data_IF_462293222340
#
_entry.id   IF_462293222340
#
_cell.length_a   1.000
_cell.length_b   1.000
_cell.length_c   1.000
_cell.angle_alpha   90.00
_cell.angle_beta   90.00
_cell.angle_gamma   90.00
#
_symmetry.space_group_name_H-M   'P 1'
#
loop_
_entity.id
_entity.type
_entity.pdbx_description
1 polymer ?
#
# COMPACT_ATOMS: atom_id res chain seq x y z
N UNK A 1 8.76 -17.61 4.81
CA UNK A 1 9.11 -16.54 4.76
C UNK A 1 9.34 -15.53 3.02
N UNK A 2 8.41 -15.02 3.01
CA UNK A 2 8.68 -13.89 1.74
C UNK A 2 9.59 -13.37 2.33
N UNK A 3 10.79 -12.89 1.76
CA UNK A 3 12.15 -11.86 2.05
C UNK A 3 11.29 -10.90 0.83
N UNK A 4 10.69 -9.96 0.79
CA UNK A 4 10.28 -8.82 0.18
C UNK A 4 11.40 -8.09 0.34
N UNK A 5 12.05 -7.85 -0.49
CA UNK A 5 13.46 -7.21 -0.95
C UNK A 5 13.66 -6.62 -2.32
N UNK A 6 13.86 -5.13 -2.47
CA UNK A 6 14.53 -4.73 -3.62
C UNK A 6 15.18 -6.20 -4.54
N UNK A 7 14.48 -6.39 -5.60
CA UNK A 7 15.23 -7.13 -7.14
C UNK A 7 14.32 -8.64 -6.51
N UNK A 8 13.65 -9.28 -5.60
CA UNK A 8 12.52 -9.82 -4.92
C UNK A 8 11.54 -10.33 -5.90
N UNK A 9 11.09 -10.95 -5.89
CA UNK A 9 9.82 -11.18 -6.68
C UNK A 9 8.73 -11.34 -6.23
N UNK A 10 7.48 -10.66 -6.45
CA UNK A 10 6.30 -10.72 -5.71
C UNK A 10 5.02 -10.99 -6.62
N UNK A 11 4.24 -12.08 -6.46
CA UNK A 11 2.95 -11.99 -7.15
C UNK A 11 1.74 -11.09 -6.61
N UNK A 12 1.37 -10.48 -8.12
CA UNK A 12 0.31 -9.45 -7.17
C UNK A 12 -0.65 -9.87 -8.49
N UNK A 13 -1.82 -9.63 -8.24
CA UNK A 13 -3.40 -9.92 -9.13
C UNK A 13 -4.50 -8.94 -8.79
N UNK A 14 -5.55 -8.75 -9.57
CA UNK A 14 -6.55 -8.17 -9.12
C UNK A 14 -7.80 -9.05 -9.52
N UNK A 15 -8.27 -9.45 -8.48
CA UNK A 15 -9.39 -10.57 -8.63
C UNK A 15 -10.35 -9.57 -9.41
N UNK A 16 -10.83 -8.37 -8.75
CA UNK A 16 -12.36 -8.00 -9.18
C UNK A 16 -12.39 -7.45 -10.94
N UNK A 17 -11.07 -7.46 -11.23
CA UNK A 17 -11.39 -7.38 -12.96
C UNK A 17 -10.90 -9.13 -13.65
N UNK A 18 -10.79 -9.94 -13.18
CA UNK A 18 -10.12 -11.21 -13.64
C UNK A 18 -8.82 -11.52 -13.97
N UNK A 19 -7.71 -10.29 -13.27
CA UNK A 19 -6.79 -10.16 -13.51
C UNK A 19 -5.93 -11.65 -12.51
N UNK A 20 -5.39 -12.74 -12.68
CA UNK A 20 -4.57 -13.45 -11.78
C UNK A 20 -3.10 -13.10 -11.64
N UNK A 21 -2.80 -13.29 -10.52
CA UNK A 21 -1.33 -13.09 -9.59
C UNK A 21 -0.41 -13.47 -10.56
N UNK A 22 0.33 -12.57 -11.31
CA UNK A 22 1.45 -12.26 -11.80
C UNK A 22 3.02 -12.30 -10.98
N UNK A 23 3.81 -12.63 -11.38
CA UNK A 23 5.33 -12.07 -10.92
C UNK A 23 5.55 -10.77 -11.06
N UNK A 24 5.93 -10.41 -10.51
CA UNK A 24 6.87 -8.84 -10.04
C UNK A 24 8.12 -8.59 -9.68
N UNK A 25 8.39 -7.59 -9.89
CA UNK A 25 10.06 -7.96 -9.49
C UNK A 25 9.84 -6.09 -8.31
N UNK A 26 9.86 -6.61 -7.10
CA UNK A 26 9.88 -5.31 -5.83
C UNK A 26 11.31 -4.30 -6.38
N UNK A 27 10.64 -3.05 -6.79
CA UNK A 27 11.66 -1.84 -7.02
C UNK A 27 11.60 -1.14 -5.90
N UNK A 28 11.02 -0.99 -4.94
CA UNK A 28 10.75 0.12 -3.77
C UNK A 28 9.90 -1.21 -2.79
N UNK A 29 10.81 -0.88 -1.41
CA UNK A 29 9.95 -1.37 -0.73
C UNK A 29 10.08 -0.33 0.90
N UNK A 30 8.51 -0.48 1.80
CA UNK A 30 8.97 0.12 2.58
C UNK A 30 7.34 -1.10 3.34
N UNK A 31 8.48 -1.50 4.70
CA UNK A 31 7.47 -2.17 5.29
C UNK A 31 7.23 -1.90 6.96
N UNK A 32 6.39 -1.37 7.45
CA UNK A 32 6.54 -0.61 8.39
C UNK A 32 5.50 -1.52 9.62
N UNK A 33 5.46 -2.34 10.64
CA UNK A 33 4.78 -3.31 11.06
C UNK A 33 3.72 -3.88 10.32
N UNK A 34 2.11 -3.55 10.20
CA UNK A 34 1.60 -4.36 9.04
C UNK A 34 1.42 -3.45 7.90
N UNK A 35 2.07 -2.18 7.88
CA UNK A 35 1.78 -1.24 6.42
C UNK A 35 2.81 -1.76 5.96
N UNK A 36 2.53 -2.21 4.81
CA UNK A 36 3.07 -2.42 3.21
C UNK A 36 2.87 -1.84 1.96
N UNK A 37 3.97 -1.02 1.70
CA UNK A 37 4.14 -0.26 1.05
C UNK A 37 4.99 -0.75 0.04
N UNK A 38 4.78 -0.86 -1.51
CA UNK A 38 5.52 -1.64 -2.74
C UNK A 38 5.54 -1.26 -4.18
N UNK A 39 6.96 -0.34 -4.84
CA UNK A 39 6.97 -0.39 -5.85
C UNK A 39 7.51 -1.88 -6.74
N UNK A 40 6.76 -1.95 -7.84
CA UNK A 40 7.01 -3.23 -8.75
C UNK A 40 6.95 -2.75 -10.54
N UNK A 41 7.74 -3.44 -10.69
CA UNK A 41 7.61 -3.96 -12.09
C UNK A 41 7.68 -4.80 -12.80
N UNK A 42 6.91 -5.39 -14.16
CA UNK A 42 6.80 -5.67 -14.97
C UNK A 42 8.24 -5.95 -16.07
N UNK A 43 8.62 -4.91 -16.05
CA UNK A 43 10.04 -4.85 -16.89
C UNK A 43 9.72 -3.72 -17.97
N UNK A 44 8.09 -3.59 -17.99
CA UNK A 44 7.89 -2.26 -18.82
C UNK A 44 7.33 -1.35 -18.58
N UNK A 45 6.57 -1.66 -17.55
CA UNK A 45 5.66 -0.41 -16.60
C UNK A 45 6.42 -0.97 -15.02
N UNK A 46 6.02 -0.17 -14.08
CA UNK A 46 6.02 -0.13 -12.72
C UNK A 46 4.70 0.54 -12.17
N UNK A 47 4.61 -0.09 -11.18
CA UNK A 47 2.94 0.19 -10.16
C UNK A 47 3.46 0.52 -9.23
N UNK A 48 2.24 0.67 -8.09
CA UNK A 48 2.77 0.36 -6.66
C UNK A 48 1.55 0.63 -6.14
N UNK A 49 1.12 -0.03 -4.79
CA UNK A 49 0.06 0.05 -3.77
C UNK A 49 0.91 0.32 -2.38
N UNK A 50 -0.20 0.58 -1.69
CA UNK A 50 0.21 0.34 0.09
C UNK A 50 -1.34 -0.46 0.11
N UNK A 51 -1.05 -1.82 1.21
CA UNK A 51 -2.05 -1.88 1.69
C UNK A 51 -1.44 -2.20 3.13
N UNK A 52 -2.00 -2.52 3.98
CA UNK A 52 -2.04 -2.56 5.76
C UNK A 52 -2.31 -4.37 6.06
N UNK A 53 -1.98 -5.41 5.93
CA UNK A 53 -2.17 -6.57 6.86
C UNK A 53 -2.88 -6.51 8.26
N UNK A 54 -4.10 -8.30 8.16
CA UNK A 54 -4.95 -8.26 9.10
C UNK A 54 -5.40 -6.74 9.87
N UNK A 55 -6.37 -5.94 8.77
CA UNK A 55 -6.94 -4.98 9.53
C UNK A 55 -8.37 -4.54 8.64
N UNK A 56 -9.27 -4.64 9.49
CA UNK A 56 -10.62 -4.64 8.68
C UNK A 56 -10.83 -3.25 7.86
N UNK A 57 -11.58 -3.51 7.30
CA UNK A 57 -12.30 -2.36 6.60
C UNK A 57 -12.46 -0.62 6.90
N UNK A 58 -12.92 -1.15 8.13
CA UNK A 58 -13.64 0.44 8.50
C UNK A 58 -12.74 1.03 9.47
N UNK A 59 -11.21 0.21 9.40
CA UNK A 59 -9.98 0.76 10.11
C UNK A 59 -9.45 1.51 8.94
N UNK A 60 -9.47 0.63 8.13
CA UNK A 60 -8.96 1.06 6.69
C UNK A 60 -9.31 2.81 6.19
N UNK A 61 -10.66 2.54 6.16
CA UNK A 61 -11.52 4.03 5.71
C UNK A 61 -10.68 4.84 7.03
N UNK A 62 -11.23 4.81 8.45
CA UNK A 62 -10.84 5.45 9.41
C UNK A 62 -9.12 5.91 9.26
N UNK A 63 -8.60 5.20 8.80
CA UNK A 63 -6.69 5.42 8.84
C UNK A 63 -6.56 6.40 7.19
N UNK A 64 -7.46 6.04 6.13
CA UNK A 64 -7.57 7.03 5.08
C UNK A 64 -7.83 8.36 5.19
N UNK A 65 -8.94 8.76 6.16
CA UNK A 65 -9.48 9.68 7.08
C UNK A 65 -8.45 10.76 7.48
N UNK A 66 -7.66 9.78 8.82
CA UNK A 66 -6.57 10.69 9.09
C UNK A 66 -5.53 10.89 8.23
N UNK A 67 -5.20 9.82 7.54
CA UNK A 67 -4.10 10.35 6.73
C UNK A 67 -4.19 11.79 5.54
N UNK A 68 -5.54 11.80 5.57
CA UNK A 68 -6.14 12.91 4.11
C UNK A 68 -5.76 14.13 5.27
N UNK A 69 -6.48 14.06 6.87
CA UNK A 69 -5.97 14.92 7.56
C UNK A 69 -4.54 15.53 7.93
N UNK A 70 -3.67 14.84 8.25
CA UNK A 70 -2.58 14.95 8.76
C UNK A 70 -1.01 15.05 7.39
N UNK A 71 -1.60 15.24 6.50
CA UNK A 71 -0.62 15.14 5.32
C UNK A 71 -1.47 15.82 4.26
N UNK A 72 -2.57 16.64 4.34
CA UNK A 72 -3.22 17.65 3.32
C UNK A 72 -3.51 17.08 2.01
N UNK A 73 -3.39 15.67 1.64
CA UNK A 73 -3.83 15.85 0.36
C UNK A 73 -4.50 14.42 0.50
N UNK A 74 -5.61 14.34 -0.20
CA UNK A 74 -6.86 12.89 -0.39
C UNK A 74 -6.36 11.75 -0.59
N UNK A 75 -6.39 10.90 0.43
CA UNK A 75 -6.10 9.42 0.63
C UNK A 75 -7.35 8.91 0.32
N UNK A 76 -7.42 7.72 0.22
CA UNK A 76 -8.90 6.49 -0.17
C UNK A 76 -8.30 5.45 -0.11
N UNK A 77 -9.25 4.54 0.83
CA UNK A 77 -9.28 3.13 0.69
C UNK A 77 -9.88 2.67 -0.92
N UNK A 78 -9.27 2.30 -1.56
CA UNK A 78 -9.53 1.55 -3.23
C UNK A 78 -10.36 0.64 -2.85
N UNK A 79 -11.68 0.93 -4.07
CA UNK A 79 -12.64 -0.08 -4.17
C UNK A 79 -12.18 -1.93 -4.76
N UNK A 80 -10.36 -1.32 -5.64
CA UNK A 80 -10.11 -2.05 -6.24
C UNK A 80 -9.69 -3.23 -5.50
N UNK A 81 -9.56 -4.48 -4.86
CA UNK A 81 -8.58 -5.65 -4.10
C UNK A 81 -7.79 -5.65 -4.68
N UNK A 82 -6.60 -5.55 -4.46
CA UNK A 82 -5.27 -6.25 -4.83
C UNK A 82 -4.99 -7.77 -4.26
N UNK A 83 -4.46 -9.07 -4.61
CA UNK A 83 -4.24 -9.97 -4.25
C UNK A 83 -2.41 -9.78 -4.02
N UNK A 84 -2.22 -10.30 -3.27
CA UNK A 84 -0.82 -10.19 -2.75
C UNK A 84 -0.06 -11.52 -2.11
N UNK A 85 0.92 -12.21 -2.90
CA UNK A 85 1.16 -13.98 -2.62
C UNK A 85 -0.63 -14.50 -2.23
N UNK A 86 -1.56 -15.02 -2.61
CA UNK A 86 -2.58 -15.14 -2.44
C UNK A 86 -3.71 -14.61 -1.22
N UNK A 87 -2.91 -13.46 -0.96
CA UNK A 87 -3.91 -12.54 0.04
C UNK A 87 -4.35 -11.22 -0.46
N UNK A 88 -5.86 -11.76 -0.34
CA UNK A 88 -6.85 -10.10 -1.17
C UNK A 88 -6.79 -9.41 0.22
N UNK A 89 -6.86 -8.23 -0.42
CA UNK A 89 -6.10 -7.08 0.23
C UNK A 89 -7.00 -5.51 -0.67
N UNK A 90 -7.29 -4.52 0.91
CA UNK A 90 -7.43 -3.58 -0.10
C UNK A 90 -6.18 -2.48 0.04
N UNK A 91 -5.83 -1.59 -1.16
CA UNK A 91 -5.06 -0.58 -1.39
C UNK A 91 -5.71 1.03 -0.81
N UNK A 92 -4.72 1.38 -0.68
CA UNK A 92 -4.46 3.10 -0.67
C UNK A 92 -4.66 3.76 -1.78
N UNK A 93 -5.35 4.81 -2.24
CA UNK A 93 -5.17 5.04 -3.67
C UNK A 93 -4.97 6.69 -3.24
N UNK A 94 -3.89 7.33 -4.02
CA UNK A 94 -3.40 9.30 -3.23
C UNK A 94 -2.93 9.48 -4.79
N UNK A 95 -2.66 10.59 -4.84
CA UNK A 95 -2.57 11.35 -6.05
C UNK A 95 -0.91 11.51 -5.12
N UNK A 96 -0.07 10.75 -6.56
CA UNK A 96 1.23 10.50 -6.50
C UNK A 96 1.95 10.61 -8.36
N UNK A 97 2.83 11.50 -8.18
CA UNK A 97 3.08 11.88 -9.74
C UNK A 97 4.91 11.85 -9.22
N UNK A 98 5.66 11.18 -10.61
CA UNK A 98 7.20 11.35 -10.58
C UNK A 98 8.14 12.59 -10.66
N UNK A 99 7.40 13.74 -9.87
CA UNK A 99 8.47 15.04 -9.70
C UNK A 99 8.72 15.26 -8.00
N UNK A 100 9.62 16.11 -8.30
CA UNK A 100 10.26 16.40 -6.77
C UNK A 100 9.60 16.50 -5.53
N UNK A 101 8.20 17.69 -5.92
CA UNK A 101 7.30 17.90 -5.27
C UNK A 101 6.77 16.81 -4.51
N UNK A 102 6.65 15.58 -4.86
CA UNK A 102 5.59 14.38 -4.47
C UNK A 102 6.17 13.12 -4.62
N UNK A 103 7.54 13.30 -4.80
CA UNK A 103 8.52 12.25 -4.21
C UNK A 103 8.55 11.67 -2.74
N UNK A 104 8.05 12.17 -1.92
CA UNK A 104 8.42 11.67 -0.54
C UNK A 104 7.03 10.91 -0.06
N UNK A 105 5.82 11.68 -0.66
CA UNK A 105 4.50 11.58 -0.74
C UNK A 105 3.58 9.77 0.03
N UNK A 106 4.45 8.71 -0.75
CA UNK A 106 4.69 7.37 -0.53
C UNK A 106 4.99 7.03 0.58
N UNK A 107 6.27 7.96 0.92
CA UNK A 107 6.61 7.03 2.47
C UNK A 107 6.19 8.02 3.40
N UNK A 108 5.83 9.53 3.45
CA UNK A 108 4.65 9.95 4.04
C UNK A 108 3.21 9.20 4.47
N UNK A 109 2.77 8.79 3.74
CA UNK A 109 1.74 7.92 3.68
C UNK A 109 1.91 6.90 4.53
N UNK A 110 2.87 6.26 4.39
CA UNK A 110 3.37 4.97 5.06
C UNK A 110 3.51 5.07 5.99
N UNK A 111 3.82 6.08 6.74
CA UNK A 111 4.53 6.35 8.01
C UNK A 111 3.08 6.94 9.03
N UNK A 112 2.53 7.85 8.17
CA UNK A 112 1.07 8.33 9.07
C UNK A 112 0.25 7.08 8.97
N UNK A 113 -0.04 6.16 8.08
CA UNK A 113 -1.09 5.27 8.47
C UNK A 113 -0.07 4.20 9.28
N UNK A 114 0.76 3.96 9.57
CA UNK A 114 1.61 2.88 10.28
C UNK A 114 1.69 3.50 11.95
N UNK A 115 2.04 4.85 12.15
CA UNK A 115 1.36 5.71 13.39
C UNK A 115 0.54 5.73 13.81
N UNK A 116 -0.74 6.07 12.91
CA UNK A 116 -1.90 6.04 12.86
C UNK A 116 -2.85 4.87 13.31
N UNK A 117 -2.52 3.78 12.91
CA UNK A 117 -2.80 2.10 13.32
C UNK A 117 -2.11 2.24 14.94
N UNK A 118 -0.78 2.29 15.17
CA UNK A 118 -0.19 2.44 16.18
C UNK A 118 -1.23 3.26 17.42
N UNK A 119 -1.50 4.41 17.08
CA UNK A 119 -2.28 5.12 18.40
C UNK A 119 -3.64 4.72 18.44
N UNK A 120 -4.35 3.88 17.62
CA UNK A 120 -5.68 2.94 17.60
C UNK A 120 -5.70 2.16 18.60
N UNK A 121 -5.10 1.19 18.05
CA UNK A 121 -4.18 -0.16 18.99
C UNK A 121 -4.01 0.77 20.55
N UNK A 122 -3.31 1.67 20.91
CA UNK A 122 -2.83 2.01 22.58
C UNK A 122 -4.38 2.75 22.94
N UNK A 123 -4.87 3.62 22.04
CA UNK A 123 -6.41 3.85 22.97
C UNK A 123 -7.25 3.10 23.25
N UNK A 124 -7.23 1.76 22.93
CA UNK A 124 -8.25 0.45 23.07
C UNK A 124 -7.69 -0.50 23.87
#
# INVERSE_FOLDING_TARGET
MHHWEIGGPISIGWPDHDVPEREYTIVEVEKLGQVFRSRVSDGKKEGGFLVVFDCPDVVLEMLAEKATQRLGFKVIVSNLRCSIEGNVLRSFDYEWYPTPEFANRPSDLSRTIAESLEDMRRAG
#
